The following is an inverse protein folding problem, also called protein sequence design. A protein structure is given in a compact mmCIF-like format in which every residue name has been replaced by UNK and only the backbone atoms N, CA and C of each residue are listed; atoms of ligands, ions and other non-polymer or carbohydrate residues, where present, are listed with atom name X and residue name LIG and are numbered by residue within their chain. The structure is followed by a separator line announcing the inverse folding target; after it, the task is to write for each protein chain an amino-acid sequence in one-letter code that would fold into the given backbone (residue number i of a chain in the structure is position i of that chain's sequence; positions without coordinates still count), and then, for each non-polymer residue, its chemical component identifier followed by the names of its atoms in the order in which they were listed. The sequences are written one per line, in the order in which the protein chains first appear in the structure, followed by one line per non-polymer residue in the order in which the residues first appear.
data_IF_593752925318
#
_entry.id   IF_593752925318
#
_cell.length_a   1.000
_cell.length_b   1.000
_cell.length_c   1.000
_cell.angle_alpha   90.00
_cell.angle_beta   90.00
_cell.angle_gamma   90.00
#
_symmetry.space_group_name_H-M   'P 1'
#
loop_
_entity.id
_entity.type
_entity.pdbx_description
1 polymer ?
#
# COMPACT_ATOMS: atom_id res chain seq x y z
N UNK A 1 -9.17 -61.60 52.32
CA UNK A 1 -7.48 -61.25 52.45
C UNK A 1 -7.62 -60.09 51.68
N UNK A 2 -7.35 -58.78 51.68
CA UNK A 2 -7.81 -57.40 51.32
C UNK A 2 -5.94 -57.23 50.50
N UNK A 3 -6.26 -56.89 49.59
CA UNK A 3 -4.96 -56.43 48.78
C UNK A 3 -5.27 -55.35 48.55
N UNK A 4 -4.81 -54.32 49.48
CA UNK A 4 -4.74 -52.89 49.27
C UNK A 4 -3.64 -52.45 47.88
N UNK A 5 -4.38 -52.27 47.05
CA UNK A 5 -3.76 -51.61 45.98
C UNK A 5 -3.25 -50.26 46.53
N UNK A 6 -1.45 -49.51 46.19
CA UNK A 6 -1.44 -48.22 46.64
C UNK A 6 -1.93 -47.71 45.10
N UNK A 7 -2.07 -46.70 45.50
CA UNK A 7 -2.21 -45.11 44.11
C UNK A 7 -0.73 -44.44 44.70
N UNK A 8 0.02 -44.49 43.70
CA UNK A 8 0.76 -43.36 43.53
C UNK A 8 0.35 -41.81 43.31
N UNK A 9 0.60 -41.32 43.98
CA UNK A 9 0.26 -40.00 43.54
C UNK A 9 1.02 -39.16 43.21
N UNK A 10 1.19 -39.49 41.80
CA UNK A 10 2.24 -38.41 40.74
C UNK A 10 2.10 -36.83 41.22
N UNK A 11 2.39 -36.44 42.30
CA UNK A 11 2.55 -34.57 42.22
C UNK A 11 3.48 -34.63 40.98
N UNK A 12 3.32 -34.24 40.02
CA UNK A 12 3.84 -33.50 39.17
C UNK A 12 4.61 -31.87 40.11
N UNK A 13 5.74 -32.30 41.17
CA UNK A 13 6.79 -31.60 41.38
C UNK A 13 7.26 -30.46 40.62
N UNK A 14 7.55 -29.37 41.43
CA UNK A 14 7.82 -27.90 40.79
C UNK A 14 9.12 -27.99 39.95
N UNK A 15 10.00 -29.40 39.19
CA UNK A 15 10.79 -29.10 37.78
C UNK A 15 10.17 -29.25 36.95
N UNK A 16 9.06 -29.97 36.49
CA UNK A 16 7.96 -29.86 35.52
C UNK A 16 7.39 -28.06 35.45
N UNK A 17 7.01 -27.66 36.44
CA UNK A 17 6.43 -26.36 36.17
C UNK A 17 7.87 -25.20 35.62
N UNK A 18 8.98 -25.72 36.51
CA UNK A 18 10.07 -24.67 35.50
C UNK A 18 10.52 -24.72 34.29
N UNK A 19 10.53 -26.41 34.29
CA UNK A 19 10.83 -26.67 32.55
C UNK A 19 9.85 -26.35 31.53
N UNK A 20 8.47 -26.13 32.17
CA UNK A 20 7.49 -25.49 30.95
C UNK A 20 7.81 -24.36 31.07
N UNK A 21 8.09 -23.34 32.13
CA UNK A 21 8.00 -21.74 31.97
C UNK A 21 9.63 -21.75 31.13
N UNK A 22 10.53 -22.56 31.00
CA UNK A 22 12.07 -22.70 30.64
C UNK A 22 11.64 -22.77 29.40
N UNK A 23 10.86 -23.71 28.75
CA UNK A 23 10.52 -23.64 27.63
C UNK A 23 9.54 -23.24 26.75
N UNK A 24 8.64 -22.29 27.39
CA UNK A 24 7.95 -21.30 26.96
C UNK A 24 8.99 -20.05 26.94
N UNK A 25 9.47 -19.65 27.71
CA UNK A 25 10.86 -18.71 27.62
C UNK A 25 11.78 -18.84 26.89
N UNK A 26 12.18 -20.03 26.08
CA UNK A 26 12.95 -20.39 25.17
C UNK A 26 12.54 -20.42 23.85
N UNK A 27 10.94 -20.71 23.73
CA UNK A 27 9.74 -20.23 22.62
C UNK A 27 9.88 -18.79 22.48
N UNK A 28 9.54 -17.93 23.64
CA UNK A 28 9.50 -16.48 23.45
C UNK A 28 10.96 -15.80 23.30
N UNK A 29 12.54 -16.70 23.75
CA UNK A 29 13.42 -15.76 23.47
C UNK A 29 13.95 -16.38 22.10
N UNK A 30 13.38 -17.58 21.48
CA UNK A 30 14.03 -17.86 19.62
C UNK A 30 12.90 -17.97 19.14
N UNK A 31 11.85 -17.11 19.66
CA UNK A 31 11.00 -16.45 18.65
C UNK A 31 11.01 -14.55 19.12
N UNK A 32 12.06 -14.30 18.91
CA UNK A 32 12.66 -12.96 18.28
C UNK A 32 11.85 -12.74 17.27
N UNK A 33 11.40 -12.24 17.29
CA UNK A 33 10.33 -11.50 15.71
C UNK A 33 10.82 -10.94 15.06
N UNK A 34 12.19 -11.57 14.40
CA UNK A 34 12.66 -10.87 13.38
C UNK A 34 11.69 -10.78 11.97
N UNK A 35 10.59 -10.21 12.63
CA UNK A 35 9.70 -9.54 11.14
C UNK A 35 10.58 -9.71 10.15
N UNK A 36 10.16 -10.63 9.17
CA UNK A 36 11.10 -10.61 7.61
C UNK A 36 10.82 -8.98 7.61
N UNK A 37 12.18 -7.82 7.41
CA UNK A 37 12.16 -6.56 7.14
C UNK A 37 10.61 -6.70 6.13
N UNK A 38 9.65 -5.80 6.26
CA UNK A 38 8.95 -5.28 5.31
C UNK A 38 9.52 -4.69 4.28
N UNK A 39 9.02 -5.31 3.01
CA UNK A 39 9.45 -4.39 1.91
C UNK A 39 8.57 -2.91 2.03
N UNK A 40 9.29 -2.03 1.14
CA UNK A 40 8.90 -1.03 0.97
C UNK A 40 7.80 -0.60 0.33
N UNK A 41 6.81 -1.65 -0.31
CA UNK A 41 5.64 -1.35 -0.18
C UNK A 41 4.78 -1.84 0.96
N UNK A 42 4.88 -3.22 1.60
CA UNK A 42 4.37 -3.01 2.89
C UNK A 42 4.24 -2.17 3.90
N UNK A 43 5.41 -1.19 4.24
CA UNK A 43 5.44 -0.24 4.92
C UNK A 43 5.00 1.06 4.49
N UNK A 44 4.89 1.31 3.05
CA UNK A 44 3.83 2.27 2.43
C UNK A 44 2.44 1.90 2.89
N UNK A 45 1.72 0.79 2.25
CA UNK A 45 0.50 0.46 2.98
C UNK A 45 0.33 0.51 4.01
N UNK A 46 1.04 0.17 5.22
CA UNK A 46 0.52 0.23 6.43
C UNK A 46 0.56 1.98 7.04
N UNK A 47 1.53 2.64 6.30
CA UNK A 47 1.57 4.24 6.28
C UNK A 47 0.05 4.87 5.75
N UNK A 48 -0.33 4.40 5.08
CA UNK A 48 -1.57 4.57 4.20
C UNK A 48 -3.07 4.33 4.83
N UNK A 49 -2.71 2.92 5.69
CA UNK A 49 -3.75 2.55 6.88
C UNK A 49 -4.13 3.35 7.25
N UNK A 50 -2.85 3.73 8.25
CA UNK A 50 -2.57 5.02 9.44
C UNK A 50 -3.22 6.27 8.65
N UNK A 51 -3.00 6.76 7.74
CA UNK A 51 -3.37 7.96 7.15
C UNK A 51 -5.03 8.12 7.61
N UNK A 52 -5.64 6.87 6.83
CA UNK A 52 -7.42 7.05 7.13
C UNK A 52 -8.00 6.92 8.30
N UNK A 53 -7.23 7.44 9.30
CA UNK A 53 -7.66 6.96 10.61
C UNK A 53 -7.61 9.07 11.23
N UNK A 54 -7.43 9.95 10.30
CA UNK A 54 -8.19 11.37 10.06
C UNK A 54 -8.95 11.65 9.03
N UNK A 55 -9.22 12.78 9.95
CA UNK A 55 -10.48 13.35 9.54
C UNK A 55 -10.27 14.16 8.16
N UNK A 56 -8.99 14.46 8.36
CA UNK A 56 -8.36 15.36 6.91
C UNK A 56 -7.79 14.73 5.95
N UNK A 57 -8.46 13.28 6.10
CA UNK A 57 -7.89 12.04 4.82
C UNK A 57 -9.37 11.54 4.21
N UNK A 58 -9.26 10.90 2.99
CA UNK A 58 -10.32 10.06 2.24
C UNK A 58 -9.56 9.24 1.43
N UNK A 59 -9.51 8.25 1.26
CA UNK A 59 -9.29 7.45 0.93
C UNK A 59 -10.12 6.67 -0.29
N UNK A 60 -9.50 7.46 -1.73
CA UNK A 60 -10.00 6.68 -3.00
C UNK A 60 -9.98 5.44 -3.11
N UNK A 61 -11.01 5.03 -3.76
CA UNK A 61 -11.00 3.77 -4.33
C UNK A 61 -9.81 2.91 -4.82
N UNK A 62 -9.41 1.64 -4.55
CA UNK A 62 -8.15 1.82 -5.21
C UNK A 62 -7.68 1.00 -6.66
N UNK A 63 -6.68 1.54 -6.99
CA UNK A 63 -5.97 0.55 -8.48
C UNK A 63 -5.56 -0.69 -7.69
N UNK A 64 -5.35 -1.69 -8.97
CA UNK A 64 -4.53 -2.60 -8.91
C UNK A 64 -3.74 -2.82 -10.16
N UNK A 65 -2.23 -3.04 -9.60
CA UNK A 65 -1.21 -3.53 -10.44
C UNK A 65 -1.62 -4.89 -11.34
N UNK A 66 -0.27 -5.01 -12.12
CA UNK A 66 -0.48 -6.37 -13.01
C UNK A 66 -0.87 -7.48 -12.14
N UNK A 67 0.05 -7.75 -10.75
CA UNK A 67 0.29 -8.80 -9.71
C UNK A 67 -0.73 -8.53 -8.74
N UNK A 68 -1.89 -7.81 -8.89
CA UNK A 68 -2.58 -7.34 -8.15
C UNK A 68 -2.41 -6.77 -7.11
N UNK A 69 -1.39 -6.38 -6.97
CA UNK A 69 -1.16 -5.56 -5.39
C UNK A 69 -2.29 -4.03 -5.66
N UNK A 70 -2.87 -3.72 -4.11
CA UNK A 70 -3.38 -2.11 -3.93
C UNK A 70 -2.71 -1.21 -4.55
N UNK A 71 -3.34 -0.60 -5.34
CA UNK A 71 -2.16 0.42 -5.72
C UNK A 71 -3.06 2.03 -5.07
N UNK A 72 -2.36 2.31 -4.37
CA UNK A 72 -3.20 3.57 -3.29
C UNK A 72 -3.33 4.86 -3.81
N UNK A 73 -4.39 5.94 -3.91
CA UNK A 73 -4.67 7.00 -3.76
C UNK A 73 -5.32 7.45 -2.93
N UNK A 74 -5.34 8.68 -2.59
CA UNK A 74 -6.23 9.15 -1.11
C UNK A 74 -6.38 11.05 -1.05
N UNK A 75 -7.08 11.66 -0.87
CA UNK A 75 -7.24 12.94 -0.73
C UNK A 75 -7.15 13.59 0.12
N UNK A 76 -5.93 14.57 0.35
CA UNK A 76 -5.89 15.24 1.80
C UNK A 76 -6.62 16.47 1.92
N UNK A 77 -7.74 16.66 2.31
CA UNK A 77 -7.93 18.16 2.31
C UNK A 77 -8.86 18.96 3.91
N UNK A 78 -9.38 19.56 3.91
CA UNK A 78 -10.49 20.22 5.09
C UNK A 78 -12.08 20.33 4.12
N UNK A 79 -12.36 18.71 4.69
CA UNK A 79 -13.63 18.60 3.45
C UNK A 79 -15.36 18.90 4.41
N UNK A 80 -14.87 20.12 5.60
CA UNK A 80 -16.19 21.19 5.61
C UNK A 80 -16.30 22.34 4.38
N UNK A 81 -15.31 22.56 4.05
CA UNK A 81 -15.07 23.60 2.77
C UNK A 81 -15.77 23.08 0.99
N UNK A 82 -16.41 23.33 0.71
CA UNK A 82 -16.77 22.56 -0.70
C UNK A 82 -15.51 22.81 -1.54
N UNK A 83 -15.66 21.53 -2.23
CA UNK A 83 -14.34 21.35 -2.66
C UNK A 83 -14.41 22.20 -4.43
N UNK A 84 -15.52 22.65 -4.59
CA UNK A 84 -15.45 23.78 -5.97
C UNK A 84 -14.37 25.34 -5.37
N UNK A 85 -14.19 24.98 -4.14
CA UNK A 85 -13.53 26.45 -3.89
C UNK A 85 -12.67 25.94 -3.80
N UNK A 86 -11.57 24.70 -3.67
CA UNK A 86 -10.54 24.87 -3.52
C UNK A 86 -9.84 24.77 -4.74
N UNK A 87 -8.32 24.93 -4.74
CA UNK A 87 -7.55 24.25 -5.86
C UNK A 87 -7.05 22.71 -5.63
N UNK A 88 -6.91 22.16 -6.29
CA UNK A 88 -6.69 20.79 -6.79
C UNK A 88 -5.61 20.37 -7.29
N UNK A 89 -4.85 19.35 -6.80
CA UNK A 89 -3.15 19.02 -6.96
C UNK A 89 -2.96 17.62 -7.07
N UNK A 90 -2.96 17.10 -8.06
CA UNK A 90 -2.41 15.71 -8.19
C UNK A 90 -0.85 15.42 -7.77
N UNK A 91 -0.57 14.65 -7.06
CA UNK A 91 1.08 14.04 -6.18
C UNK A 91 1.07 12.77 -6.86
N UNK A 92 1.85 12.66 -7.92
CA UNK A 92 2.72 11.04 -8.29
C UNK A 92 3.78 10.80 -8.14
N UNK A 93 4.22 9.68 -7.12
CA UNK A 93 5.15 9.16 -7.15
C UNK A 93 5.77 7.58 -7.36
N UNK A 94 6.98 7.35 -7.43
CA UNK A 94 7.54 5.80 -7.75
C UNK A 94 6.44 5.59 -8.82
N UNK A 95 6.69 6.14 -9.74
CA UNK A 95 6.63 5.29 -11.44
C UNK A 95 7.35 4.34 -11.18
N UNK A 96 8.77 4.39 -10.90
CA UNK A 96 9.93 3.46 -11.11
C UNK A 96 10.22 3.01 -9.60
N UNK A 97 10.35 1.84 -9.41
CA UNK A 97 10.35 1.17 -7.94
C UNK A 97 11.41 0.99 -7.18
N UNK A 98 12.45 1.74 -7.96
CA UNK A 98 13.57 1.85 -7.48
C UNK A 98 13.84 2.92 -7.07
N UNK A 99 12.90 4.16 -7.04
CA UNK A 99 13.14 5.74 -6.87
C UNK A 99 12.36 5.54 -5.01
N UNK A 100 13.28 5.27 -4.30
CA UNK A 100 12.32 5.31 -2.71
C UNK A 100 12.17 6.62 -2.11
N UNK A 101 12.93 7.61 -2.54
CA UNK A 101 13.32 8.84 -1.50
C UNK A 101 11.59 9.78 -1.69
N UNK A 102 11.11 10.33 -3.21
CA UNK A 102 9.69 10.64 -3.31
C UNK A 102 8.53 9.90 -2.50
N UNK A 103 8.65 9.00 -2.83
CA UNK A 103 7.69 8.08 -1.91
C UNK A 103 7.51 8.19 -0.51
N UNK A 104 8.61 7.83 0.17
CA UNK A 104 8.89 8.09 1.46
C UNK A 104 8.97 9.81 2.00
N UNK A 105 9.13 10.96 1.59
CA UNK A 105 8.87 12.26 1.87
C UNK A 105 7.47 12.09 1.59
N UNK A 106 6.65 11.77 0.16
CA UNK A 106 5.34 11.76 0.43
C UNK A 106 4.20 11.19 1.31
N UNK A 107 4.74 10.24 1.95
CA UNK A 107 4.40 9.96 3.23
C UNK A 107 4.17 10.56 4.48
N UNK A 108 5.43 10.50 4.50
CA UNK A 108 6.03 11.58 5.66
C UNK A 108 5.33 12.85 5.68
N UNK A 109 4.75 13.74 4.49
CA UNK A 109 4.60 14.98 4.55
C UNK A 109 2.74 14.14 4.34
N UNK A 110 2.18 13.46 4.08
CA UNK A 110 0.97 13.45 3.64
C UNK A 110 0.41 12.81 5.60
N UNK A 111 1.41 12.26 6.74
CA UNK A 111 0.94 12.59 8.23
C UNK A 111 1.24 13.54 8.67
N UNK A 112 1.63 14.54 7.92
CA UNK A 112 2.35 16.04 8.60
C UNK A 112 0.91 17.20 8.55
N UNK A 113 0.37 16.69 6.88
CA UNK A 113 -1.22 17.43 6.34
C UNK A 113 -2.26 16.68 7.26
N UNK A 114 -2.12 15.27 7.79
CA UNK A 114 -3.62 14.50 8.16
C UNK A 114 -3.75 15.11 9.55
N UNK A 115 -2.36 15.11 10.07
CA UNK A 115 -2.40 15.92 11.74
C UNK A 115 -3.16 16.92 11.79
N UNK A 116 -3.21 17.67 10.38
CA UNK A 116 -3.80 18.89 10.40
C UNK A 116 -2.84 20.21 11.03
N UNK A 117 -1.48 20.06 10.20
CA UNK A 117 -0.24 21.22 10.49
C UNK A 117 -0.60 22.18 9.69
N UNK A 118 -1.35 22.27 8.57
CA UNK A 118 -1.37 22.99 7.51
C UNK A 118 -3.08 23.39 7.12
N UNK A 119 -3.68 24.29 8.13
CA UNK A 119 -5.46 24.07 8.72
C UNK A 119 -5.90 25.31 7.34
N UNK A 120 -5.04 26.02 6.91
CA UNK A 120 -4.98 27.28 5.98
C UNK A 120 -4.81 26.68 4.72
N UNK A 121 -3.88 25.83 4.74
CA UNK A 121 -3.74 25.43 3.22
C UNK A 121 -4.83 23.65 2.86
N UNK A 122 -5.10 22.95 3.95
CA UNK A 122 -6.16 22.48 3.45
C UNK A 122 -7.77 22.88 3.49
N UNK A 123 -8.10 24.10 3.78
CA UNK A 123 -8.93 24.85 4.02
C UNK A 123 -9.49 25.55 2.04
N UNK A 124 -8.07 25.67 1.59
CA UNK A 124 -8.30 26.44 0.49
C UNK A 124 -7.48 25.26 -1.09
N UNK A 125 -7.22 23.88 0.02
CA UNK A 125 -6.51 22.88 -1.53
C UNK A 125 -7.17 21.48 -1.05
N UNK A 126 -7.56 20.99 -2.00
CA UNK A 126 -7.72 19.43 -2.07
C UNK A 126 -6.60 18.86 -2.63
N UNK A 127 -5.53 18.13 -2.00
CA UNK A 127 -4.21 17.63 -2.20
C UNK A 127 -4.54 15.89 -2.69
N UNK A 128 -4.65 15.62 -3.88
CA UNK A 128 -4.77 14.64 -4.55
C UNK A 128 -3.64 13.83 -4.27
N UNK A 129 -3.20 12.05 -3.28
CA UNK A 129 -1.48 11.73 -3.80
C UNK A 129 -1.89 9.93 -3.96
N UNK A 130 -1.10 9.53 -4.83
CA UNK A 130 -0.83 8.23 -5.55
C UNK A 130 0.55 8.29 -5.48
N UNK A 131 0.75 7.99 -3.88
CA UNK A 131 2.04 7.30 -3.27
C UNK A 131 3.43 7.03 -4.15
N UNK A 132 2.66 5.92 -4.89
CA UNK A 132 3.48 4.91 -5.59
C UNK A 132 2.38 4.36 -6.97
N UNK A 133 2.77 4.88 -8.11
CA UNK A 133 2.28 4.24 -9.20
C UNK A 133 2.50 2.88 -9.66
N UNK A 134 3.65 2.66 -8.99
CA UNK A 134 4.06 1.34 -9.73
C UNK A 134 4.59 0.11 -8.35
N UNK A 135 3.06 -0.18 -7.46
CA UNK A 135 3.53 -0.92 -6.33
C UNK A 135 4.13 -2.42 -6.87
N UNK A 136 4.25 -2.93 -7.96
CA UNK A 136 4.94 -4.13 -8.20
C UNK A 136 6.05 -4.08 -8.17
N UNK A 137 7.16 -2.82 -9.31
CA UNK A 137 8.57 -2.15 -8.94
C UNK A 137 8.60 -1.63 -7.60
N UNK A 138 7.61 -1.09 -6.60
CA UNK A 138 8.33 -0.98 -5.14
C UNK A 138 8.44 -1.73 -4.14
N UNK A 139 7.86 -2.93 -4.34
CA UNK A 139 7.79 -4.29 -4.09
C UNK A 139 9.36 -5.68 -4.30
N UNK A 140 9.67 -4.80 -5.32
CA UNK A 140 10.71 -5.76 -5.88
C UNK A 140 11.64 -4.64 -6.35
N UNK A 141 11.77 -3.21 -5.79
CA UNK A 141 12.99 -2.41 -5.90
C UNK A 141 13.59 -2.55 -7.50
N UNK A 142 12.36 -2.19 -8.43
CA UNK A 142 12.21 -2.39 -9.81
C UNK A 142 12.27 -1.13 -10.53
N UNK A 143 12.83 -0.73 -11.70
CA UNK A 143 12.51 0.61 -12.06
C UNK A 143 11.00 0.14 -12.76
N UNK A 144 11.08 -0.98 -13.55
CA UNK A 144 9.60 -1.53 -13.97
C UNK A 144 8.65 -2.19 -13.53
N UNK A 145 7.31 -2.06 -14.10
CA UNK A 145 6.65 -3.05 -13.71
C UNK A 145 6.44 -4.56 -13.49
N UNK A 146 5.60 -5.14 -13.05
CA UNK A 146 5.89 -6.74 -12.95
C UNK A 146 6.13 -7.34 -14.99
N UNK A 147 5.24 -6.13 -15.62
CA UNK A 147 5.37 -6.50 -17.05
C UNK A 147 6.65 -6.38 -18.05
N UNK A 148 7.89 -5.21 -17.36
CA UNK A 148 8.78 -5.08 -17.61
C UNK A 148 8.79 -3.58 -18.41
N UNK A 149 7.36 -3.03 -18.22
CA UNK A 149 7.02 -1.49 -18.54
C UNK A 149 7.80 -0.39 -17.87
N UNK A 150 8.38 0.31 -18.26
CA UNK A 150 8.78 1.58 -17.77
C UNK A 150 7.46 2.51 -18.23
N UNK A 151 6.49 2.76 -17.14
CA UNK A 151 4.99 3.40 -17.18
C UNK A 151 5.36 4.90 -17.73
N UNK A 152 6.69 5.27 -17.42
CA UNK A 152 6.52 6.64 -17.37
C UNK A 152 7.03 6.86 -19.09
N UNK A 153 6.87 5.79 -19.50
CA UNK A 153 6.56 5.91 -20.95
C UNK A 153 5.46 5.39 -21.80
N UNK A 154 4.45 5.30 -20.64
CA UNK A 154 3.26 4.66 -21.53
C UNK A 154 1.84 5.29 -21.40
N UNK A 155 2.04 6.89 -21.38
CA UNK A 155 0.99 7.85 -20.64
C UNK A 155 0.11 8.05 -21.94
N UNK A 156 1.11 8.04 -23.36
CA UNK A 156 0.08 7.81 -24.58
C UNK A 156 -0.67 6.71 -24.78
N UNK A 157 -0.60 5.42 -24.19
CA UNK A 157 -1.01 4.44 -25.14
C UNK A 157 -2.24 3.60 -23.65
N UNK A 158 -1.46 4.01 -22.40
CA UNK A 158 -2.30 3.35 -21.17
C UNK A 158 -2.36 2.38 -21.21
N UNK A 159 -1.56 1.19 -21.76
CA UNK A 159 -1.21 0.09 -21.49
C UNK A 159 -1.79 -0.85 -19.95
N UNK A 160 -1.00 -0.47 -19.61
CA UNK A 160 -0.70 -1.02 -18.01
C UNK A 160 -1.81 -0.13 -17.29
N UNK A 161 -2.49 -0.97 -15.87
CA UNK A 161 -3.44 -1.70 -15.66
C UNK A 161 -3.06 0.27 -14.09
N UNK A 162 -1.68 0.06 -14.15
CA UNK A 162 -1.35 1.14 -13.00
C UNK A 162 -1.36 2.87 -13.56
N UNK A 163 -0.96 2.94 -15.17
CA UNK A 163 -1.00 4.54 -15.80
C UNK A 163 -2.75 4.84 -16.24
N UNK A 164 -3.89 3.36 -16.53
CA UNK A 164 -4.90 3.75 -16.57
C UNK A 164 -5.63 4.15 -15.07
N UNK A 165 -5.34 3.50 -13.87
CA UNK A 165 -6.00 4.22 -12.58
C UNK A 165 -5.58 5.57 -12.37
N UNK A 166 -4.47 6.18 -12.94
CA UNK A 166 -4.03 7.24 -12.61
C UNK A 166 -4.89 8.18 -13.29
N UNK A 167 -4.57 7.90 -14.68
CA UNK A 167 -5.37 8.94 -15.85
C UNK A 167 -6.99 8.78 -15.03
N UNK A 168 -7.03 7.52 -14.99
CA UNK A 168 -9.15 7.57 -13.77
C UNK A 168 -8.94 8.96 -12.97
N UNK A 169 -7.90 8.81 -12.49
CA UNK A 169 -7.93 10.13 -10.82
C UNK A 169 -7.88 11.30 -11.99
N UNK A 170 -7.28 11.76 -12.90
CA UNK A 170 -7.20 12.92 -13.12
C UNK A 170 -8.59 13.38 -14.40
N UNK A 171 -8.91 12.26 -14.71
CA UNK A 171 -10.49 12.27 -15.81
C UNK A 171 -11.35 13.14 -14.01
N UNK A 172 -11.21 12.16 -12.93
CA UNK A 172 -12.59 12.57 -12.43
C UNK A 172 -12.13 13.86 -11.53
N UNK A 173 -10.74 14.02 -11.01
CA UNK A 173 -10.42 15.32 -10.05
C UNK A 173 -10.18 16.43 -10.55
N UNK A 174 -9.69 16.75 -12.16
CA UNK A 174 -9.35 17.74 -13.03
C UNK A 174 -8.86 18.43 -12.40
N UNK A 175 -7.19 17.84 -11.88
CA UNK A 175 -6.85 18.69 -11.02
C UNK A 175 -5.82 19.93 -11.75
N UNK A 176 -5.88 21.34 -11.24
CA UNK A 176 -4.97 22.28 -11.60
C UNK A 176 -3.63 21.94 -11.99
N UNK A 177 -2.96 21.70 -11.09
CA UNK A 177 -1.39 21.50 -11.46
C UNK A 177 -1.33 19.59 -11.47
N UNK A 178 -0.33 18.90 -11.61
CA UNK A 178 0.08 17.63 -11.50
C UNK A 178 1.37 17.68 -11.41
N UNK A 179 1.92 17.34 -10.55
CA UNK A 179 3.15 17.14 -9.85
C UNK A 179 4.00 15.44 -9.85
N UNK A 180 4.84 15.04 -10.51
CA UNK A 180 5.45 13.70 -11.34
C UNK A 180 7.01 13.76 -10.26
N UNK A 181 6.91 13.23 -9.36
CA UNK A 181 8.04 13.34 -8.17
C UNK A 181 9.20 11.82 -8.78
N UNK A 182 10.06 12.19 -9.42
CA UNK A 182 11.26 11.27 -9.43
C UNK A 182 12.53 11.19 -8.93
N UNK A 183 13.27 10.27 -8.41
CA UNK A 183 14.82 9.94 -8.46
C UNK A 183 16.05 9.95 -9.11
N UNK A 184 16.17 10.46 -9.72
CA UNK A 184 17.72 10.36 -10.78
C UNK A 184 18.83 9.65 -10.41
N UNK A 185 18.81 8.13 -10.49
CA UNK A 185 20.02 6.76 -10.28
C UNK A 185 20.36 6.50 -11.15
N UNK A 186 20.81 6.97 -12.45
CA UNK A 186 21.92 7.18 -13.08
C UNK A 186 22.91 8.13 -13.42
N UNK A 187 23.85 7.87 -13.85
CA UNK A 187 24.96 8.95 -14.05
C UNK A 187 24.85 10.23 -15.05
N UNK A 188 24.69 11.68 -14.78
CA UNK A 188 23.71 12.11 -15.85
C UNK A 188 24.67 13.68 -15.87
N UNK A 189 24.55 14.37 -16.95
CA UNK A 189 25.02 15.76 -17.13
C UNK A 189 24.01 16.94 -17.27
N UNK A 190 22.97 16.23 -17.41
CA UNK A 190 21.96 16.74 -16.97
C UNK A 190 21.58 17.08 -14.92
N UNK A 191 20.85 18.30 -14.56
CA UNK A 191 21.10 18.78 -12.97
C UNK A 191 20.20 17.45 -12.68
N UNK A 192 20.29 16.72 -11.64
CA UNK A 192 19.75 15.94 -10.87
C UNK A 192 18.72 16.27 -10.14
N UNK A 193 18.58 17.37 -9.63
CA UNK A 193 18.11 18.53 -8.54
C UNK A 193 17.44 19.58 -9.67
N UNK A 194 16.35 19.01 -10.74
CA UNK A 194 15.38 19.97 -11.46
C UNK A 194 13.82 19.91 -11.63
N UNK A 195 12.96 20.87 -11.65
CA UNK A 195 11.88 21.47 -12.38
C UNK A 195 12.25 21.22 -13.87
N UNK A 196 11.47 20.23 -14.44
CA UNK A 196 11.32 20.41 -16.35
C UNK A 196 9.75 20.86 -16.49
N UNK A 197 10.32 21.47 -17.36
CA UNK A 197 8.64 22.60 -17.54
C UNK A 197 8.56 22.01 -19.21
N UNK A 198 7.89 21.68 -19.70
CA UNK A 198 7.72 20.80 -20.88
C UNK A 198 6.72 22.07 -21.50
N UNK A 199 6.87 21.94 -23.29
CA UNK A 199 6.69 22.91 -24.13
C UNK A 199 4.61 23.28 -23.81
N UNK A 200 5.22 24.27 -23.72
CA UNK A 200 3.14 24.60 -23.66
C UNK A 200 2.59 24.86 -25.44
N UNK A 201 1.21 24.77 -25.49
CA UNK A 201 0.73 25.43 -26.52
C UNK A 201 0.39 26.72 -26.83
N UNK A 202 -0.34 26.75 -25.56
CA UNK A 202 -0.65 28.25 -24.60
C UNK A 202 0.15 29.05 -24.24
N UNK A 203 -0.05 30.48 -24.99
CA UNK A 203 0.93 31.36 -23.82
C UNK A 203 0.56 31.52 -22.71
N UNK A 204 -0.55 32.18 -22.37
CA UNK A 204 -1.17 32.36 -20.95
C UNK A 204 -0.68 31.31 -20.06
N UNK A 205 -0.77 29.84 -20.29
CA UNK A 205 -0.96 28.91 -19.73
C UNK A 205 0.64 28.62 -19.30
N UNK A 206 1.72 29.00 -20.27
CA UNK A 206 3.12 28.74 -20.25
C UNK A 206 3.69 29.84 -19.71
N UNK A 207 2.68 30.91 -19.57
CA UNK A 207 3.62 32.09 -18.28
C UNK A 207 3.05 31.70 -17.21
N UNK A 208 2.26 31.17 -16.90
CA UNK A 208 1.52 30.82 -15.08
C UNK A 208 2.56 29.32 -15.06
N UNK A 209 2.54 28.47 -15.54
CA UNK A 209 3.13 27.49 -15.28
C UNK A 209 4.94 27.94 -15.29
N UNK A 210 5.73 28.78 -15.81
CA UNK A 210 6.89 29.21 -15.97
C UNK A 210 6.87 30.22 -14.30
N UNK A 211 6.09 30.69 -13.75
CA UNK A 211 6.03 31.71 -12.67
C UNK A 211 5.89 30.57 -12.01
N UNK A 212 5.02 29.81 -11.75
CA UNK A 212 4.62 28.93 -10.92
C UNK A 212 5.98 28.00 -10.41
N UNK A 213 6.62 27.29 -11.79
CA UNK A 213 8.04 26.73 -11.53
C UNK A 213 8.96 27.51 -11.03
N UNK A 214 9.16 28.83 -11.10
CA UNK A 214 10.17 30.13 -10.42
C UNK A 214 9.81 29.99 -8.65
N UNK A 215 8.66 29.87 -8.69
CA UNK A 215 7.71 30.26 -7.12
C UNK A 215 8.51 28.45 -6.36
N UNK A 216 8.04 27.75 -7.12
CA UNK A 216 8.57 26.67 -6.34
C UNK A 216 10.21 25.77 -6.07
N UNK A 217 11.10 26.71 -7.64
CA UNK A 217 12.24 26.73 -7.70
C UNK A 217 13.09 27.30 -6.32
N UNK A 218 12.43 28.26 -6.20
CA UNK A 218 13.04 29.08 -5.20
C UNK A 218 13.15 28.62 -3.96
N UNK A 219 11.97 27.87 -3.22
CA UNK A 219 11.38 27.38 -2.29
C UNK A 219 12.37 25.48 -2.02
N UNK A 220 12.01 25.14 -3.21
CA UNK A 220 12.99 24.15 -3.42
C UNK A 220 14.48 23.75 -3.50
N UNK A 221 15.18 25.10 -3.82
CA UNK A 221 16.33 24.80 -5.11
C UNK A 221 16.62 23.72 -5.74
N UNK A 222 15.37 23.61 -6.47
CA UNK A 222 15.43 22.74 -7.86
C UNK A 222 15.92 24.00 -8.79
N UNK A 223 16.59 23.49 -10.10
CA UNK A 223 17.01 23.89 -11.00
C UNK A 223 16.01 23.99 -12.20
N UNK A 224 15.41 24.75 -12.85
CA UNK A 224 14.65 24.99 -14.01
C UNK A 224 15.47 24.38 -15.00
N UNK A 225 14.48 23.61 -15.39
CA UNK A 225 14.90 22.73 -17.30
C UNK A 225 13.89 23.11 -18.11
N UNK A 226 14.28 23.28 -19.38
CA UNK A 226 13.56 23.36 -20.09
C UNK A 226 13.82 22.26 -21.24
N UNK A 227 12.45 21.67 -21.99
CA UNK A 227 12.98 20.43 -22.41
C UNK A 227 13.69 20.84 -23.73
N UNK A 228 14.32 20.77 -24.41
CA UNK A 228 14.92 21.03 -25.85
C UNK A 228 14.83 19.68 -26.71
N UNK A 229 14.04 18.73 -26.41
CA UNK A 229 13.75 18.06 -27.24
C UNK A 229 12.33 17.46 -27.55
N UNK A 230 12.07 16.79 -28.74
CA UNK A 230 10.39 16.99 -29.75
C UNK A 230 10.57 14.93 -29.02
N UNK A 231 11.36 14.44 -28.21
CA UNK A 231 12.08 13.26 -28.32
C UNK A 231 11.10 12.09 -26.95
N UNK A 232 10.15 12.74 -26.22
CA UNK A 232 9.49 11.79 -25.49
C UNK A 232 7.89 12.37 -24.87
N UNK A 233 7.07 12.08 -25.84
CA UNK A 233 5.43 12.67 -25.70
C UNK A 233 5.00 11.59 -24.63
N UNK A 234 5.78 10.19 -24.45
CA UNK A 234 4.75 9.24 -23.49
C UNK A 234 5.35 9.61 -22.39
N UNK A 235 5.94 10.25 -21.83
CA UNK A 235 6.14 11.06 -20.09
C UNK A 235 5.13 11.47 -19.61
N UNK A 236 4.69 11.04 -18.38
CA UNK A 236 3.54 11.68 -17.97
C UNK A 236 3.09 13.51 -17.70
N UNK A 237 4.17 14.12 -17.47
CA UNK A 237 4.06 15.64 -17.26
C UNK A 237 4.37 15.74 -18.75
N UNK A 238 4.69 15.44 -19.72
CA UNK A 238 4.89 15.82 -21.23
C UNK A 238 3.51 15.97 -21.85
N UNK A 239 2.63 14.27 -21.73
CA UNK A 239 1.37 14.02 -21.47
C UNK A 239 0.17 15.46 -21.82
N UNK A 240 0.15 15.05 -20.41
CA UNK A 240 -0.77 15.76 -19.41
C UNK A 240 -0.34 17.63 -19.84
N UNK A 241 0.97 17.95 -20.17
CA UNK A 241 0.72 19.16 -20.23
C UNK A 241 0.58 19.18 -21.64
N UNK A 242 0.56 18.23 -22.93
CA UNK A 242 -0.22 18.47 -24.59
C UNK A 242 -1.52 18.41 -24.14
N UNK A 243 -2.17 18.12 -23.23
CA UNK A 243 -3.51 17.78 -22.77
C UNK A 243 -4.33 19.44 -21.94
N UNK A 244 -3.20 20.25 -22.00
CA UNK A 244 -3.76 21.47 -21.01
C UNK A 244 -3.90 21.52 -19.68
N UNK A 245 -2.90 20.80 -19.30
CA UNK A 245 -2.65 20.14 -17.67
C UNK A 245 -1.37 21.19 -17.30
N UNK A 246 -1.22 21.81 -16.16
CA UNK A 246 -0.35 22.06 -15.63
C UNK A 246 0.48 21.09 -15.34
N UNK A 247 1.49 20.21 -15.57
CA UNK A 247 2.41 19.27 -14.99
C UNK A 247 3.96 19.33 -14.99
N UNK A 248 4.38 19.15 -14.34
CA UNK A 248 5.60 19.45 -13.65
C UNK A 248 6.27 18.01 -13.33
N UNK A 249 7.34 17.91 -14.13
CA UNK A 249 8.28 16.47 -13.56
C UNK A 249 9.47 16.94 -12.84
N UNK A 250 9.69 16.15 -11.68
CA UNK A 250 10.98 17.34 -10.31
C UNK A 250 11.76 16.10 -9.96
N UNK A 251 12.88 16.27 -10.36
CA UNK A 251 13.95 15.00 -9.95
C UNK A 251 14.60 15.66 -8.87
N UNK A 252 15.25 14.78 -7.87
CA UNK A 252 16.19 14.82 -6.90
C UNK A 252 17.28 13.88 -7.64
N UNK A 253 18.98 14.29 -7.29
CA UNK A 253 20.16 13.50 -7.27
C UNK A 253 20.30 12.69 -6.14
N UNK A 254 20.64 11.12 -6.93
CA UNK A 254 20.59 9.94 -6.01
C UNK A 254 21.72 10.48 -5.20
N UNK A 255 22.61 11.27 -5.35
CA UNK A 255 24.35 11.32 -4.55
C UNK A 255 23.65 12.62 -3.43
N UNK A 256 22.38 13.25 -3.17
CA UNK A 256 22.27 13.94 -2.03
C UNK A 256 21.80 13.41 -0.70
N UNK A 257 21.69 14.47 0.26
CA UNK A 257 21.66 13.47 1.36
C UNK A 257 19.84 13.28 1.36
N UNK A 258 19.15 12.27 2.18
CA UNK A 258 17.99 11.66 2.09
C UNK A 258 17.02 13.05 3.03
N UNK A 259 17.96 13.91 3.86
CA UNK A 259 17.51 15.23 4.35
C UNK A 259 17.10 16.29 3.25
N UNK A 260 18.04 16.17 2.19
CA UNK A 260 17.97 17.01 1.45
C UNK A 260 16.81 16.68 0.18
N UNK A 261 16.72 15.85 -0.01
CA UNK A 261 15.53 15.41 -0.82
C UNK A 261 14.31 15.84 -0.50
N UNK A 262 14.00 14.99 1.20
CA UNK A 262 12.87 14.75 1.86
C UNK A 262 12.52 16.81 1.99
N UNK A 263 13.57 17.47 1.86
CA UNK A 263 13.27 19.35 1.41
C UNK A 263 12.49 19.51 0.53
N UNK A 264 13.16 19.20 -0.28
CA UNK A 264 13.36 19.61 -1.94
C UNK A 264 11.77 19.33 -2.25
N UNK A 265 11.27 18.05 -1.85
CA UNK A 265 10.24 17.34 -2.36
C UNK A 265 8.81 17.94 -1.43
N UNK A 266 9.27 18.26 -0.36
CA UNK A 266 7.90 18.41 0.73
C UNK A 266 8.11 20.63 0.24
N UNK A 267 9.31 20.78 0.17
CA UNK A 267 8.93 22.70 -0.44
C UNK A 267 8.50 23.24 -1.76
N UNK A 268 8.10 21.50 -2.69
CA UNK A 268 7.74 21.77 -4.23
C UNK A 268 6.40 21.43 -3.82
N UNK A 269 5.36 20.60 -3.06
CA UNK A 269 3.92 20.20 -2.63
C UNK A 269 3.60 21.50 -2.22
N UNK A 270 4.17 22.21 -0.86
CA UNK A 270 3.77 23.31 -0.07
C UNK A 270 3.82 24.51 -0.67
N UNK A 271 4.67 24.81 -1.78
CA UNK A 271 4.68 25.85 -2.73
C UNK A 271 3.80 25.88 -3.69
N UNK A 272 3.66 24.94 -4.05
CA UNK A 272 2.47 24.77 -5.27
C UNK A 272 1.45 24.86 -4.32
N UNK A 273 0.92 24.17 -3.86
CA UNK A 273 -0.15 24.17 -2.70
C UNK A 273 -0.79 25.70 -2.39
N UNK A 274 0.49 26.69 -1.66
CA UNK A 274 0.22 27.88 -1.42
C UNK A 274 -0.20 28.71 -2.71
N UNK A 275 0.46 28.62 -3.71
CA UNK A 275 0.78 29.48 -4.60
C UNK A 275 -0.81 29.69 -5.48
N UNK A 276 -1.58 28.17 -5.48
CA UNK A 276 -2.64 27.90 -6.31
C UNK A 276 -3.60 28.43 -5.30
N UNK A 277 -3.65 28.42 -3.57
CA UNK A 277 -4.42 28.90 -2.69
C UNK A 277 -4.96 30.01 -2.74
N UNK A 278 -3.52 31.46 -3.04
CA UNK A 278 -3.83 32.48 -3.32
C UNK A 278 -3.86 32.99 -3.92
N UNK A 279 -3.80 32.25 -5.70
CA UNK A 279 -4.14 33.11 -6.93
C UNK A 279 -4.89 32.40 -7.58
N UNK A 280 -6.95 33.30 -7.47
CA UNK A 280 -7.87 32.28 -8.31
C UNK A 280 -7.23 32.79 -9.61
N UNK A 281 -6.65 33.88 -10.03
CA UNK A 281 -6.53 33.97 -11.93
C UNK A 281 -5.48 32.73 -12.04
N UNK A 282 -4.43 32.50 -11.27
CA UNK A 282 -3.47 31.14 -11.85
C UNK A 282 -4.68 30.06 -11.77
N UNK A 283 -5.23 29.74 -10.78
CA UNK A 283 -6.46 28.46 -10.81
C UNK A 283 -6.79 28.68 -12.22
N UNK A 284 -7.63 29.26 -12.73
CA UNK A 284 -8.12 29.80 -13.83
C UNK A 284 -7.00 29.28 -15.35
N UNK A 285 -5.98 30.11 -15.36
CA UNK A 285 -5.05 29.59 -16.19
C UNK A 285 -4.28 28.49 -16.12
N UNK A 286 -4.59 28.04 -15.22
CA UNK A 286 -3.74 26.75 -14.92
C UNK A 286 -4.84 25.35 -15.07
N UNK A 287 -6.34 25.68 -15.25
CA UNK A 287 -7.17 24.43 -15.27
C UNK A 287 -7.07 24.31 -16.90
N UNK A 288 -7.76 22.80 -16.84
CA UNK A 288 -7.31 22.37 -18.72
C UNK A 288 -8.70 22.72 -19.18
N UNK A 289 -8.38 22.97 -20.46
CA UNK A 289 -9.51 23.97 -21.60
C UNK A 289 -10.71 23.40 -22.00
N UNK A 290 -10.48 21.76 -21.78
CA UNK A 290 -11.14 20.87 -22.57
C UNK A 290 -11.55 20.00 -21.94
N UNK A 291 -12.99 20.34 -21.90
CA UNK A 291 -13.59 18.78 -21.07
C UNK A 291 -14.33 17.88 -21.90
N UNK A 292 -13.11 17.80 -23.25
CA UNK A 292 -13.30 16.41 -24.06
C UNK A 292 -12.29 15.46 -23.77
N UNK A 293 -12.60 15.11 -22.67
CA UNK A 293 -11.97 13.52 -22.41
C UNK A 293 -13.52 12.59 -21.88
N UNK A 294 -13.87 11.29 -22.64
CA UNK A 294 -14.80 10.49 -22.33
C UNK A 294 -14.81 10.07 -21.10
N UNK A 295 -15.45 10.05 -20.28
CA UNK A 295 -15.81 9.50 -18.78
C UNK A 295 -16.16 7.93 -18.99
N UNK A 296 -16.20 7.45 -20.31
CA UNK A 296 -16.38 6.13 -20.74
C UNK A 296 -15.64 4.92 -20.35
N UNK A 297 -14.44 5.78 -20.03
CA UNK A 297 -13.32 4.55 -19.59
C UNK A 297 -13.14 4.29 -17.97
N UNK A 298 -14.08 5.04 -17.01
CA UNK A 298 -13.74 5.13 -15.43
C UNK A 298 -14.64 3.93 -14.94
N UNK A 299 -14.08 2.63 -15.01
CA UNK A 299 -14.97 1.58 -14.98
C UNK A 299 -14.04 0.32 -14.23
N UNK A 300 -13.57 -0.69 -14.75
CA UNK A 300 -13.59 -1.62 -13.63
C UNK A 300 -11.90 -1.81 -13.28
N UNK A 301 -11.18 -0.65 -13.08
CA UNK A 301 -10.12 -1.36 -12.22
C UNK A 301 -9.83 -0.14 -10.53
N UNK A 302 -11.06 0.25 -10.34
CA UNK A 302 -11.53 0.82 -9.12
C UNK A 302 -11.71 -0.14 -7.82
N UNK A 303 -10.89 -0.73 -7.04
CA UNK A 303 -11.69 -1.93 -6.47
C UNK A 303 -12.06 -0.63 -5.01
N UNK A 304 -12.84 -1.65 -4.72
CA UNK A 304 -13.46 -0.88 -2.60
C UNK A 304 -12.15 -0.49 -1.95
N UNK A 305 -12.16 0.74 -0.71
CA UNK A 305 -11.32 1.25 -0.21
C UNK A 305 -10.63 -0.54 0.28
N UNK A 306 -9.60 -0.46 0.78
CA UNK A 306 -8.55 -1.11 1.95
C UNK A 306 -9.69 -1.90 2.61
N UNK A 307 -10.48 -3.02 2.67
CA UNK A 307 -11.39 -3.78 3.85
C UNK A 307 -10.34 -3.44 5.02
N UNK A 308 -10.92 -2.92 5.65
CA UNK A 308 -10.25 -2.45 7.42
C UNK A 308 -10.32 -3.79 7.76
N UNK A 309 -10.33 -4.81 7.69
CA UNK A 309 -10.29 -5.99 8.17
C UNK A 309 -8.55 -6.32 8.99
N UNK A 310 -8.49 -7.26 10.45
CA UNK A 310 -7.32 -7.06 11.02
C UNK A 310 -6.58 -7.93 10.09
N UNK A 311 -5.30 -7.36 10.44
CA UNK A 311 -3.81 -8.28 9.55
C UNK A 311 -3.98 -9.89 9.38
N UNK A 312 -4.36 -10.16 7.93
CA UNK A 312 -4.61 -11.41 7.61
C UNK A 312 -3.11 -11.89 8.50
N UNK A 313 -3.15 -12.94 9.54
CA UNK A 313 -2.44 -13.41 10.08
C UNK A 313 -1.73 -14.46 8.59
N UNK A 314 -0.51 -14.47 8.49
CA UNK A 314 0.24 -15.89 7.83
C UNK A 314 -0.44 -17.02 7.99
N UNK A 315 -0.30 -17.91 6.88
CA UNK A 315 -0.79 -19.14 7.11
C UNK A 315 0.17 -19.67 8.45
N UNK A 316 1.27 -19.54 8.26
CA UNK A 316 2.20 -19.86 9.60
C UNK A 316 1.68 -18.98 10.66
N UNK A 317 1.53 -18.00 10.62
CA UNK A 317 1.13 -17.60 12.09
C UNK A 317 -0.10 -17.91 12.84
N UNK A 318 -0.91 -18.17 11.52
CA UNK A 318 -2.81 -19.19 11.85
C UNK A 318 -2.61 -20.03 12.69
N UNK A 319 -1.65 -21.05 12.04
CA UNK A 319 -0.96 -21.99 12.59
C UNK A 319 -0.33 -22.18 13.74
N UNK A 320 -0.14 -21.73 14.42
CA UNK A 320 0.97 -21.36 15.00
C UNK A 320 -0.15 -20.72 16.46
N UNK A 321 -0.95 -20.25 16.16
CA UNK A 321 -2.16 -19.60 17.32
C UNK A 321 -2.94 -20.85 17.55
N UNK A 322 -3.28 -21.54 16.56
CA UNK A 322 -4.49 -22.90 16.92
C UNK A 322 -3.42 -23.66 17.65
N UNK A 323 -1.96 -24.24 17.40
CA UNK A 323 -1.81 -24.85 18.05
C UNK A 323 -1.04 -24.38 19.59
N UNK A 324 -1.10 -23.08 20.21
CA UNK A 324 -1.07 -22.65 21.34
C UNK A 324 -2.47 -22.53 22.13
N UNK A 325 -3.46 -22.36 20.86
CA UNK A 325 -5.19 -22.65 21.79
C UNK A 325 -4.96 -23.97 21.81
N UNK A 326 -4.69 -25.00 21.11
CA UNK A 326 -5.38 -26.67 21.41
C UNK A 326 -4.39 -27.14 22.73
N UNK A 327 -3.37 -26.45 22.76
CA UNK A 327 -1.95 -26.49 24.13
C UNK A 327 -2.97 -26.06 25.31
N UNK A 328 -3.69 -24.93 25.74
CA UNK A 328 -4.46 -24.24 26.35
C UNK A 328 -5.67 -24.94 26.56
N UNK A 329 -6.05 -25.12 25.71
CA UNK A 329 -7.26 -26.19 25.97
C UNK A 329 -7.11 -27.31 26.45
N UNK A 330 -6.11 -28.10 25.75
CA UNK A 330 -5.37 -29.35 26.83
C UNK A 330 -5.12 -29.12 28.26
N UNK A 331 -4.63 -28.14 28.04
CA UNK A 331 -4.21 -27.86 29.83
C UNK A 331 -4.90 -27.12 30.81
N UNK A 332 -6.05 -26.67 29.97
CA UNK A 332 -7.36 -26.48 31.29
C UNK A 332 -8.64 -27.39 31.20
N UNK A 333 -8.31 -28.21 30.46
CA UNK A 333 -9.22 -29.54 30.05
C UNK A 333 -9.09 -30.41 31.64
N UNK A 334 -7.94 -30.44 32.20
CA UNK A 334 -7.50 -31.77 32.93
C UNK A 334 -9.10 -31.67 34.00
N UNK A 335 -9.36 -32.89 34.18
CA UNK A 335 -10.71 -32.75 35.22
C UNK A 335 -10.22 -32.81 36.56
N UNK A 336 -10.50 -32.04 37.36
CA UNK A 336 -10.45 -32.03 38.93
C UNK A 336 -11.21 -32.80 38.98
N UNK A 337 -12.04 -34.30 38.89
CA UNK A 337 -12.57 -35.01 39.07
C UNK A 337 -12.46 -35.86 38.41
N UNK A 338 -12.04 -37.00 39.64
CA UNK A 338 -11.18 -38.94 39.30
C UNK A 338 -12.35 -39.93 38.45
N UNK A 339 -13.41 -39.19 38.42
CA UNK A 339 -14.63 -40.23 37.99
C UNK A 339 -15.64 -39.62 36.95
N UNK A 340 -15.09 -38.84 35.94
CA UNK A 340 -15.58 -38.29 34.87
C UNK A 340 -14.96 -39.10 33.78
N UNK A 341 -15.60 -40.08 33.11
CA UNK A 341 -15.11 -40.99 31.81
C UNK A 341 -15.28 -39.41 30.58
N UNK A 342 -14.16 -39.65 30.39
CA UNK A 342 -14.22 -38.40 29.06
C UNK A 342 -14.70 -38.70 28.11
N UNK A 343 -16.08 -38.33 27.70
CA UNK A 343 -16.92 -38.06 26.71
C UNK A 343 -16.27 -37.64 25.06
N UNK A 344 -14.98 -37.06 25.15
CA UNK A 344 -14.41 -36.35 24.65
C UNK A 344 -13.33 -37.83 23.38
N UNK A 345 -13.66 -39.23 23.87
CA UNK A 345 -13.19 -40.17 23.18
C UNK A 345 -13.66 -40.71 22.10
N UNK A 346 -15.11 -40.33 22.08
CA UNK A 346 -15.82 -40.81 21.29
C UNK A 346 -16.38 -40.03 20.19
N UNK A 347 -16.12 -38.68 20.18
CA UNK A 347 -16.50 -37.56 19.15
C UNK A 347 -15.21 -37.26 18.24
N UNK A 348 -13.65 -37.59 18.61
CA UNK A 348 -12.90 -37.24 17.66
C UNK A 348 -12.33 -38.25 16.38
N UNK A 349 -13.15 -39.41 17.38
CA UNK A 349 -12.72 -40.74 16.32
C UNK A 349 -13.49 -40.53 15.03
N UNK A 350 -14.79 -39.05 14.69
CA UNK A 350 -14.99 -39.55 13.23
C UNK A 350 -14.46 -38.49 12.06
N UNK A 351 -13.11 -37.72 13.00
CA UNK A 351 -11.87 -36.64 12.23
C UNK A 351 -11.12 -37.76 12.11
N UNK A 352 -11.16 -37.96 10.55
CA UNK A 352 -9.41 -39.46 10.56
C UNK A 352 -8.74 -38.45 9.56
N UNK A 353 -8.02 -37.79 11.13
CA UNK A 353 -6.50 -37.00 10.53
C UNK A 353 -5.58 -37.98 11.48
N UNK A 354 -5.17 -39.19 10.88
CA UNK A 354 -3.80 -39.92 11.28
C UNK A 354 -2.90 -38.78 10.86
N UNK A 355 -1.99 -37.93 12.28
CA UNK A 355 -1.13 -37.28 12.30
C UNK A 355 0.23 -38.74 12.58
N UNK A 356 0.77 -39.18 11.24
CA UNK A 356 2.16 -40.05 12.05
C UNK A 356 2.89 -38.89 12.46
N UNK A 357 3.14 -39.17 13.96
CA UNK A 357 4.56 -38.56 14.23
C UNK A 357 5.97 -39.58 14.02
N UNK A 358 6.43 -39.44 13.43
CA UNK A 358 6.97 -40.21 12.53
C UNK A 358 8.95 -39.55 12.67
N UNK A 359 9.73 -40.19 13.62
CA UNK A 359 10.66 -40.10 14.62
C UNK A 359 12.03 -40.00 13.24
N UNK A 360 11.67 -39.98 12.24
CA UNK A 360 12.95 -40.71 10.73
C UNK A 360 12.58 -39.67 9.72
N UNK A 361 13.74 -39.20 9.68
CA UNK A 361 13.54 -37.86 8.46
C UNK A 361 13.58 -38.18 7.23
N UNK A 362 14.01 -39.71 6.41
CA UNK A 362 13.53 -40.03 4.95
C UNK A 362 12.12 -40.31 4.76
N UNK A 363 11.06 -40.08 5.92
CA UNK A 363 9.78 -40.89 5.33
C UNK A 363 8.86 -39.40 5.20
N UNK A 364 9.71 -37.69 5.64
CA UNK A 364 9.24 -36.43 4.79
C UNK A 364 9.11 -36.06 3.76
N UNK A 365 9.58 -37.02 2.98
CA UNK A 365 9.96 -36.54 1.50
C UNK A 365 8.54 -37.06 1.01
N UNK A 366 7.89 -38.34 1.11
CA UNK A 366 7.23 -38.73 0.14
C UNK A 366 5.55 -38.60 0.98
N UNK A 367 5.26 -38.26 2.20
CA UNK A 367 4.25 -37.27 2.46
C UNK A 367 3.66 -36.15 1.93
N UNK A 368 4.74 -35.33 1.70
CA UNK A 368 4.64 -33.99 0.78
C UNK A 368 4.15 -34.03 -0.16
N UNK A 369 2.96 -34.53 -1.20
CA UNK A 369 2.46 -33.93 -1.97
C UNK A 369 1.03 -33.05 -1.37
N UNK A 370 1.21 -31.98 -2.10
CA UNK A 370 0.11 -30.96 -1.88
C UNK A 370 -1.42 -30.91 -2.15
N UNK A 371 -1.88 -31.34 -1.02
CA UNK A 371 -3.18 -31.40 -0.66
C UNK A 371 -4.04 -29.94 -1.49
N UNK A 372 -4.17 -29.78 -2.83
CA UNK A 372 -4.70 -28.20 -3.22
C UNK A 372 -5.86 -28.06 -2.43
N UNK A 373 -5.88 -26.90 -1.93
CA UNK A 373 -7.58 -26.29 -1.04
C UNK A 373 -8.73 -26.87 -2.24
N UNK A 374 -8.89 -26.47 -3.17
CA UNK A 374 -9.80 -27.26 -4.39
C UNK A 374 -10.44 -28.43 -3.70
N UNK A 375 -10.07 -29.14 -3.23
CA UNK A 375 -10.93 -30.55 -3.11
C UNK A 375 -11.30 -30.47 -1.63
N UNK A 376 -11.38 -29.23 -0.44
CA UNK A 376 -11.78 -29.16 0.65
C UNK A 376 -13.12 -28.66 0.30
N UNK A 377 -12.96 -27.30 0.10
CA UNK A 377 -13.82 -26.85 -0.47
C UNK A 377 -15.14 -27.08 -1.37
N UNK A 378 -15.20 -27.58 -1.94
CA UNK A 378 -16.03 -28.62 -2.94
C UNK A 378 -17.03 -29.78 -2.02
N UNK A 379 -16.11 -29.94 -0.93
CA UNK A 379 -16.63 -31.08 0.17
C UNK A 379 -17.80 -30.37 0.70
N UNK A 380 -17.55 -29.30 1.24
CA UNK A 380 -18.34 -28.65 2.27
C UNK A 380 -19.66 -28.11 1.66
N UNK A 381 -19.56 -27.27 0.41
CA UNK A 381 -20.02 -27.10 -0.44
C UNK A 381 -21.56 -27.71 -0.86
N UNK A 382 -20.83 -29.17 -1.16
CA UNK A 382 -22.37 -30.30 -1.53
C UNK A 382 -22.88 -30.60 -0.17
N UNK A 383 -22.31 -30.29 1.05
CA UNK A 383 -23.05 -30.82 2.14
C UNK A 383 -23.47 -29.81 2.57
N UNK A 384 -23.82 -28.65 2.43
CA UNK A 384 -24.79 -27.65 2.71
C UNK A 384 -25.97 -27.31 1.84
N UNK A 385 -26.34 -27.52 0.92
CA UNK A 385 -26.96 -28.05 -0.41
C UNK A 385 -28.14 -28.73 -0.23
N UNK A 386 -28.18 -29.54 0.02
CA UNK A 386 -28.81 -31.15 0.02
C UNK A 386 -29.65 -31.79 1.11
N UNK A 387 -30.30 -30.64 1.81
CA UNK A 387 -31.08 -30.89 2.43
C UNK A 387 -32.21 -29.76 2.33
N UNK A 388 -32.69 -29.44 1.00
CA UNK A 388 -34.02 -28.51 0.74
C UNK A 388 -34.63 -29.16 -0.03
N UNK A 389 -35.28 -30.14 0.00
CA UNK A 389 -36.13 -30.46 -0.63
C UNK A 389 -37.01 -31.79 -0.29
N UNK A 390 -38.12 -31.73 0.23
CA UNK A 390 -39.05 -32.87 0.00
C UNK A 390 -39.35 -32.86 1.71
N UNK A 391 -41.11 -31.81 1.84
CA UNK A 391 -42.15 -32.28 2.51
C UNK A 391 -42.69 -32.46 1.35
N UNK A 392 -42.82 -34.38 1.54
CA UNK A 392 -44.43 -34.71 1.24
C UNK A 392 -43.80 -36.27 0.79
#
# INVERSE_FOLDING_TARGET
MSRKIKTHNLRLGYPCRFLLLIALGFLISSYSFATPAENLYEQAMHRVRALSNSDNVRLLPFGRSYEGRTLPAFVISDFRTAPERKARILICAGQHGDEASPLKTLLSLAGQLASGAYPKLLSSCAIIVVPMVNPDGIAQYSRTNALGFDINRDWLALKTPEARFVDSIIALWKPHVLLDLHEWTGPSPIPGDSIEVAPCVRNEQAVAMRELAKIIAADSQLTIIRCKTRGNSGMFHRRYVSAGYAAFLIETSSNISQQDKDRAYRSVVIAAAQSLAMNCEDRKMLSPTSERFCLSLVSPYLAPPIDSGPPMFSSFQMAVLSAAICCLLLFLARPSDKKAEPVWSRRFRKCNVDVPIATNPLLLRRALRPITCRSWFNRELRARYSHSSRIA
#
